data_IF_015511549932
#
_entry.id   IF_015511549932
#
_cell.length_a   1.000
_cell.length_b   1.000
_cell.length_c   1.000
_cell.angle_alpha   90.00
_cell.angle_beta   90.00
_cell.angle_gamma   90.00
#
_symmetry.space_group_name_H-M   'P 1'
#
loop_
_entity.id
_entity.type
_entity.pdbx_description
1 polymer ?
#
# COMPACT_ATOMS: atom_id res chain seq x y z
N UNK A 1 -29.29 -3.14 -4.61
CA UNK A 1 -27.26 -2.98 -5.03
C UNK A 1 -27.27 -4.64 -4.60
N UNK A 2 -26.45 -4.78 -6.05
CA UNK A 2 -25.81 -6.48 -5.82
C UNK A 2 -24.42 -6.61 -5.46
N UNK A 3 -23.92 -7.37 -4.40
CA UNK A 3 -22.38 -7.52 -4.70
C UNK A 3 -22.28 -8.95 -4.68
N UNK A 4 -20.66 -8.63 -5.00
CA UNK A 4 -20.40 -9.75 -5.74
C UNK A 4 -18.76 -9.42 -5.77
N UNK A 5 -17.75 -10.96 -5.32
CA UNK A 5 -16.74 -11.10 -6.10
C UNK A 5 -16.20 -11.07 -7.16
N UNK A 6 -15.56 -9.94 -7.41
CA UNK A 6 -14.76 -10.23 -9.15
C UNK A 6 -13.53 -10.44 -9.41
N UNK A 7 -13.18 -11.25 -10.53
CA UNK A 7 -11.82 -11.91 -11.01
C UNK A 7 -10.92 -10.59 -11.18
N UNK A 8 -9.72 -11.60 -10.96
CA UNK A 8 -8.08 -10.72 -11.42
C UNK A 8 -8.68 -9.80 -12.38
N UNK A 9 -9.30 -10.04 -13.81
CA UNK A 9 -8.98 -9.25 -14.77
C UNK A 9 -10.33 -8.16 -14.71
N UNK A 10 -11.19 -8.19 -14.53
CA UNK A 10 -12.20 -7.53 -13.96
C UNK A 10 -11.52 -6.19 -13.05
N UNK A 11 -10.91 -5.88 -12.48
CA UNK A 11 -10.78 -5.05 -11.50
C UNK A 11 -9.85 -3.53 -11.70
N UNK A 12 -9.31 -4.08 -13.19
CA UNK A 12 -8.70 -3.11 -13.79
C UNK A 12 -9.74 -1.77 -13.68
N UNK A 13 -10.72 -1.76 -13.95
CA UNK A 13 -11.91 -0.54 -13.70
C UNK A 13 -11.78 0.06 -12.68
N UNK A 14 -11.17 -0.62 -11.43
CA UNK A 14 -11.45 -0.11 -10.18
C UNK A 14 -10.19 0.91 -9.95
N UNK A 15 -9.10 -0.06 -10.53
CA UNK A 15 -7.45 0.70 -10.46
C UNK A 15 -7.59 2.02 -11.37
N UNK A 16 -7.93 1.92 -12.28
CA UNK A 16 -8.43 3.16 -13.11
C UNK A 16 -9.31 4.50 -12.36
N UNK A 17 -10.05 3.61 -11.76
CA UNK A 17 -11.12 5.02 -11.13
C UNK A 17 -10.20 5.29 -10.04
N UNK A 18 -9.62 4.56 -8.99
CA UNK A 18 -8.63 4.88 -8.13
C UNK A 18 -7.72 6.27 -8.85
N UNK A 19 -7.32 6.03 -9.56
CA UNK A 19 -5.96 6.55 -10.02
C UNK A 19 -6.86 8.01 -10.79
N UNK A 20 -7.78 7.55 -10.94
CA UNK A 20 -8.78 8.77 -11.43
C UNK A 20 -9.58 9.76 -10.14
N UNK A 21 -9.28 9.13 -9.28
CA UNK A 21 -9.47 9.98 -7.54
C UNK A 21 -7.58 10.26 -7.45
N UNK A 22 -6.77 10.71 -8.03
CA UNK A 22 -5.94 10.88 -7.49
C UNK A 22 -4.65 10.17 -6.29
N UNK A 23 -5.11 8.62 -6.90
CA UNK A 23 -4.51 7.32 -5.84
C UNK A 23 -3.32 6.88 -6.26
N UNK A 24 -3.46 6.79 -7.51
CA UNK A 24 -2.09 6.33 -8.31
C UNK A 24 -1.71 4.78 -7.70
N UNK A 25 -2.70 3.99 -7.26
CA UNK A 25 -1.97 2.56 -7.11
C UNK A 25 -1.21 2.07 -7.88
N UNK A 26 -0.08 1.06 -7.61
CA UNK A 26 0.48 0.38 -8.02
C UNK A 26 -0.23 -0.30 -9.58
N UNK A 27 0.36 -0.51 -10.79
CA UNK A 27 -0.35 -1.49 -11.67
C UNK A 27 -0.25 -2.97 -11.83
N UNK A 28 -1.24 -3.26 -11.37
CA UNK A 28 -0.93 -4.99 -11.41
C UNK A 28 -0.64 -5.48 -9.97
N UNK A 29 -0.69 -3.92 -8.73
CA UNK A 29 -0.88 -4.64 -7.22
C UNK A 29 -1.96 -5.63 -7.03
N UNK A 30 -3.19 -5.39 -7.36
CA UNK A 30 -4.36 -6.23 -7.26
C UNK A 30 -4.54 -7.74 -7.37
N UNK A 31 -3.56 -7.79 -8.76
CA UNK A 31 -3.07 -9.41 -8.97
C UNK A 31 -2.49 -9.85 -7.93
N UNK A 32 -1.66 -8.89 -7.30
CA UNK A 32 -0.99 -9.87 -6.28
C UNK A 32 -1.39 -9.75 -5.14
N UNK A 33 -2.12 -9.08 -4.85
CA UNK A 33 -3.61 -9.36 -3.68
C UNK A 33 -3.95 -9.97 -3.26
N UNK A 34 -4.45 -10.46 -5.18
CA UNK A 34 -5.69 -11.66 -4.92
C UNK A 34 -5.34 -13.07 -5.04
N UNK A 35 -3.97 -13.06 -5.21
CA UNK A 35 -3.67 -14.32 -5.17
C UNK A 35 -3.22 -14.42 -3.47
N UNK A 36 -3.34 -13.54 -2.82
CA UNK A 36 -3.28 -13.61 -1.50
C UNK A 36 -4.60 -14.18 -0.75
N UNK A 37 -5.70 -13.41 -1.38
CA UNK A 37 -6.74 -13.32 -0.50
C UNK A 37 -8.03 -13.40 -2.30
N UNK A 38 -8.58 -14.28 -2.61
CA UNK A 38 -8.78 -13.82 -4.16
C UNK A 38 -10.24 -13.70 -4.12
N UNK A 39 -11.03 -13.95 -2.44
CA UNK A 39 -12.20 -13.51 -2.15
C UNK A 39 -12.37 -11.92 -1.36
N UNK A 40 -11.14 -11.58 -1.72
CA UNK A 40 -11.24 -10.22 -0.46
C UNK A 40 -11.50 -8.68 -1.58
N UNK A 41 -12.40 -9.21 -2.94
CA UNK A 41 -11.82 -8.02 -4.04
C UNK A 41 -13.46 -8.25 -4.37
N UNK A 42 -14.14 -6.83 -4.04
CA UNK A 42 -15.81 -7.01 -4.01
C UNK A 42 -16.20 -5.45 -4.47
N UNK A 43 -16.75 -6.11 -5.61
CA UNK A 43 -17.62 -4.59 -6.42
C UNK A 43 -19.18 -4.59 -6.22
N UNK A 44 -19.96 -3.25 -5.89
CA UNK A 44 -21.34 -3.24 -5.58
C UNK A 44 -22.07 -2.77 -7.25
N UNK A 45 -22.96 -3.51 -8.04
CA UNK A 45 -23.40 -2.89 -8.78
C UNK A 45 -24.93 -2.55 -8.58
N UNK A 46 -25.33 -1.67 -9.16
CA UNK A 46 -26.34 -1.13 -9.60
C UNK A 46 -27.15 -1.04 -10.89
N UNK A 47 -28.01 -1.56 -11.32
CA UNK A 47 -28.56 -2.01 -12.48
C UNK A 47 -27.55 -2.45 -13.63
N UNK A 48 -26.75 -3.67 -13.32
CA UNK A 48 -25.68 -3.80 -13.92
C UNK A 48 -24.09 -2.84 -14.02
N UNK A 49 -24.55 -1.74 -13.52
CA UNK A 49 -23.49 -0.85 -13.71
C UNK A 49 -22.61 -0.91 -12.09
N UNK A 50 -21.40 -0.75 -12.35
CA UNK A 50 -20.42 -0.41 -10.95
C UNK A 50 -20.18 0.92 -10.18
N UNK A 51 -21.31 0.87 -8.97
CA UNK A 51 -21.31 1.76 -7.79
C UNK A 51 -20.56 1.84 -6.97
N UNK A 52 -20.15 0.91 -6.75
CA UNK A 52 -18.92 1.16 -5.35
C UNK A 52 -17.88 -0.56 -5.08
N UNK A 53 -16.86 0.14 -5.18
CA UNK A 53 -15.81 -1.09 -4.81
C UNK A 53 -15.05 -1.35 -3.50
N UNK A 54 -14.78 -1.80 -3.19
CA UNK A 54 -13.37 -2.33 -1.78
C UNK A 54 -12.96 -3.65 -1.94
N UNK A 55 -11.56 -3.23 -1.33
CA UNK A 55 -10.67 -4.78 -1.31
C UNK A 55 -10.68 -4.51 0.22
N UNK A 56 -10.27 -6.23 0.99
CA UNK A 56 -10.48 -6.39 2.09
C UNK A 56 -9.71 -7.67 2.24
N UNK A 57 -7.95 -7.46 2.28
CA UNK A 57 -7.04 -9.27 2.06
C UNK A 57 -7.00 -9.71 3.64
N UNK A 58 -7.28 -10.62 3.42
CA UNK A 58 -6.87 -11.51 4.92
C UNK A 58 -4.86 -12.12 4.17
N UNK A 59 -4.41 -11.75 5.43
CA UNK A 59 -3.01 -11.51 5.22
C UNK A 59 -2.71 -13.07 6.08
N UNK A 60 -3.24 -13.19 7.12
CA UNK A 60 -3.60 -14.59 8.15
C UNK A 60 -4.80 -14.84 8.82
N UNK A 61 -4.51 -15.10 9.77
CA UNK A 61 -5.64 -15.51 11.13
C UNK A 61 -6.05 -14.25 11.89
N UNK A 62 -4.96 -13.27 11.67
CA UNK A 62 -4.87 -12.39 12.84
C UNK A 62 -5.05 -10.93 12.25
N UNK A 63 -4.61 -10.75 10.84
CA UNK A 63 -4.53 -9.36 10.46
C UNK A 63 -5.30 -9.56 8.96
N UNK A 64 -6.18 -8.24 8.30
CA UNK A 64 -6.57 -8.12 7.56
C UNK A 64 -6.13 -6.81 7.20
N UNK A 65 -6.28 -6.35 5.79
CA UNK A 65 -6.31 -4.82 5.62
C UNK A 65 -7.75 -4.12 4.98
N UNK A 66 -8.01 -3.15 4.73
CA UNK A 66 -9.23 -2.71 3.63
C UNK A 66 -8.45 -1.50 3.17
N UNK A 67 -8.56 -1.81 1.76
CA UNK A 67 -8.73 -0.43 0.72
C UNK A 67 -9.38 -0.47 -0.64
N UNK A 68 -9.23 0.38 -1.61
CA UNK A 68 -9.95 0.58 -2.75
C UNK A 68 -11.65 0.61 -2.70
N UNK A 69 -11.56 1.22 -1.66
CA UNK A 69 -12.65 1.82 -0.88
C UNK A 69 -13.31 3.11 -1.83
N UNK A 70 -14.42 2.94 -2.87
CA UNK A 70 -14.84 3.72 -3.91
C UNK A 70 -16.20 3.71 -3.76
N UNK A 71 -17.16 4.86 -3.95
CA UNK A 71 -18.04 5.07 -4.20
C UNK A 71 -18.02 6.05 -4.93
N UNK A 72 -19.35 5.59 -6.02
CA UNK A 72 -19.25 6.65 -7.74
C UNK A 72 -19.71 8.11 -7.04
N UNK A 73 -19.22 9.29 -7.26
CA UNK A 73 -19.38 10.38 -6.60
C UNK A 73 -21.02 11.22 -6.41
N UNK A 74 -21.70 11.00 -7.34
CA UNK A 74 -22.82 11.49 -7.26
C UNK A 74 -23.87 10.16 -6.52
N UNK A 75 -23.53 9.32 -5.99
CA UNK A 75 -23.90 8.27 -5.02
C UNK A 75 -23.35 8.49 -3.53
N UNK A 76 -22.48 9.38 -3.64
CA UNK A 76 -21.83 9.22 -2.26
C UNK A 76 -23.19 10.01 -1.04
N UNK A 77 -22.92 9.15 0.16
CA UNK A 77 -23.66 9.54 1.32
C UNK A 77 -25.25 9.09 1.15
N UNK A 78 -25.52 8.34 0.20
CA UNK A 78 -26.50 7.49 0.09
C UNK A 78 -26.65 6.51 0.57
N UNK A 79 -25.84 6.06 1.38
CA UNK A 79 -25.32 4.77 2.00
C UNK A 79 -24.93 3.53 0.74
N UNK A 80 -24.73 4.01 -0.45
CA UNK A 80 -24.42 2.80 -1.65
C UNK A 80 -23.63 1.77 -0.84
N UNK A 81 -22.39 2.62 -0.44
CA UNK A 81 -21.16 1.55 -0.49
C UNK A 81 -21.53 0.73 0.67
N UNK A 82 -22.73 0.97 2.15
CA UNK A 82 -22.76 0.02 3.16
C UNK A 82 -23.20 -1.63 2.91
N UNK A 83 -23.25 -1.87 1.82
CA UNK A 83 -23.59 -3.27 1.67
C UNK A 83 -22.10 -3.96 1.31
N UNK A 84 -21.60 -3.41 0.17
CA UNK A 84 -20.18 -3.78 0.25
C UNK A 84 -18.79 -3.40 1.28
N UNK A 85 -18.82 -2.22 2.03
CA UNK A 85 -18.52 -2.55 3.24
C UNK A 85 -18.84 -3.71 4.21
N UNK A 86 -20.27 -3.63 4.42
CA UNK A 86 -20.69 -4.87 5.40
C UNK A 86 -20.07 -6.45 4.85
N UNK A 87 -19.89 -6.71 3.41
CA UNK A 87 -19.27 -7.83 2.96
C UNK A 87 -18.08 -7.63 3.50
N UNK A 88 -17.26 -7.15 3.07
CA UNK A 88 -15.34 -6.64 3.41
C UNK A 88 -15.47 -7.13 5.05
N UNK A 89 -16.31 -5.94 6.17
CA UNK A 89 -16.15 -6.38 7.35
C UNK A 89 -16.37 -7.79 7.23
N UNK A 90 -17.41 -8.70 7.01
CA UNK A 90 -17.62 -9.71 6.83
C UNK A 90 -17.00 -10.96 6.41
N UNK A 91 -16.13 -10.58 5.78
CA UNK A 91 -15.32 -11.02 4.97
C UNK A 91 -13.77 -11.19 6.23
N UNK A 92 -13.21 -10.50 6.82
CA UNK A 92 -12.09 -9.57 8.06
C UNK A 92 -12.37 -10.61 9.14
N UNK A 93 -13.59 -11.19 9.63
CA UNK A 93 -14.17 -11.86 10.78
C UNK A 93 -13.87 -11.08 11.80
N UNK A 94 -12.93 -11.93 12.69
CA UNK A 94 -12.52 -11.31 14.02
C UNK A 94 -11.01 -10.77 14.05
N UNK A 95 -10.66 -10.53 12.85
CA UNK A 95 -9.11 -10.08 12.34
C UNK A 95 -9.27 -8.58 12.84
N UNK A 96 -7.72 -8.26 13.00
CA UNK A 96 -7.60 -6.89 13.59
C UNK A 96 -7.79 -6.42 12.13
N UNK A 97 -8.13 -5.25 11.42
CA UNK A 97 -8.27 -4.45 10.48
C UNK A 97 -7.60 -3.09 10.40
N UNK A 98 -6.41 -2.83 9.38
CA UNK A 98 -6.05 -2.10 9.24
C UNK A 98 -6.49 -1.25 7.76
N UNK A 99 -6.24 0.07 7.66
CA UNK A 99 -6.58 0.89 6.49
C UNK A 99 -5.99 2.20 6.65
N UNK A 100 -5.68 2.63 5.28
CA UNK A 100 -4.93 4.12 5.12
C UNK A 100 -6.20 4.50 4.62
N UNK A 101 -6.23 6.02 5.32
CA UNK A 101 -7.86 7.51 5.84
C UNK A 101 -7.00 8.30 4.81
N UNK A 102 -8.04 8.55 3.86
CA UNK A 102 -7.68 10.61 3.34
C UNK A 102 -8.18 11.08 5.04
N UNK A 103 -7.80 12.35 5.61
CA UNK A 103 -8.17 13.01 5.80
C UNK A 103 -9.42 13.10 6.79
N UNK A 104 -10.14 13.49 5.48
CA UNK A 104 -11.84 13.76 5.09
C UNK A 104 -12.60 12.20 5.68
N UNK A 105 -12.28 11.08 6.01
CA UNK A 105 -12.61 10.01 6.03
C UNK A 105 -12.45 9.25 7.69
N UNK A 106 -11.69 9.88 7.98
CA UNK A 106 -10.98 9.24 9.53
C UNK A 106 -12.12 9.76 11.00
N UNK A 107 -13.16 10.67 10.69
CA UNK A 107 -14.32 10.84 11.21
C UNK A 107 -15.07 9.16 10.94
N UNK A 108 -15.41 9.19 9.57
CA UNK A 108 -16.47 7.50 9.02
C UNK A 108 -15.83 6.73 10.20
N UNK A 109 -14.34 6.62 9.71
CA UNK A 109 -14.09 4.89 10.33
C UNK A 109 -13.84 5.34 11.75
N UNK A 110 -13.78 6.14 12.43
CA UNK A 110 -13.53 6.40 13.94
C UNK A 110 -14.84 5.50 14.31
N UNK A 111 -16.31 6.31 13.99
CA UNK A 111 -17.65 5.08 14.03
C UNK A 111 -17.44 3.86 13.57
N UNK A 112 -16.95 3.27 12.59
CA UNK A 112 -16.53 2.22 13.03
C UNK A 112 -15.49 0.93 13.71
N UNK A 113 -15.16 1.90 14.62
CA UNK A 113 -14.30 1.45 15.77
C UNK A 113 -12.48 1.12 15.26
N UNK A 114 -12.59 2.10 14.10
CA UNK A 114 -10.92 2.22 14.13
C UNK A 114 -10.26 3.20 14.89
N UNK A 115 -9.13 3.38 15.21
CA UNK A 115 -8.52 4.48 15.57
C UNK A 115 -7.24 4.71 14.75
N UNK A 116 -7.20 5.93 15.19
CA UNK A 116 -5.58 6.75 14.40
C UNK A 116 -4.62 5.73 14.53
N UNK A 117 -3.74 5.47 14.29
CA UNK A 117 -2.29 4.82 14.44
C UNK A 117 -0.90 6.65 14.11
N UNK A 118 -0.52 6.50 12.64
CA UNK A 118 0.05 7.77 12.31
C UNK A 118 -0.03 8.01 11.23
N UNK A 119 0.12 9.70 10.45
CA UNK A 119 0.36 10.11 8.95
C UNK A 119 0.96 9.19 7.66
N UNK A 120 0.88 8.93 6.90
CA UNK A 120 1.49 8.45 6.18
C UNK A 120 2.00 9.60 4.98
N UNK A 121 2.57 10.31 4.81
CA UNK A 121 2.80 11.25 3.83
C UNK A 121 3.35 10.89 2.44
N UNK A 122 2.71 11.21 1.31
CA UNK A 122 3.24 10.56 -0.03
C UNK A 122 4.31 11.87 -0.77
N UNK A 123 5.63 11.01 -1.17
CA UNK A 123 6.58 11.88 -1.40
C UNK A 123 6.42 11.68 -3.34
N UNK A 124 6.11 12.72 -4.10
CA UNK A 124 6.60 12.62 -5.83
C UNK A 124 7.88 13.50 -6.34
N UNK A 125 8.27 13.12 -6.91
CA UNK A 125 9.14 13.72 -7.75
C UNK A 125 9.66 13.14 -9.32
N UNK A 126 10.52 14.07 -9.59
CA UNK A 126 11.07 13.55 -11.03
C UNK A 126 12.18 12.14 -10.46
N UNK A 127 12.70 11.36 -10.70
CA UNK A 127 14.14 10.26 -10.66
C UNK A 127 14.98 11.04 -10.17
N UNK A 128 15.22 11.28 -8.92
CA UNK A 128 16.83 11.86 -7.90
C UNK A 128 17.72 11.44 -9.24
N UNK A 129 18.43 12.65 -9.72
CA UNK A 129 19.94 12.48 -10.26
C UNK A 129 20.57 12.45 -9.73
N UNK A 130 21.26 11.00 -8.66
CA UNK A 130 22.62 11.55 -8.13
C UNK A 130 23.42 10.24 -8.31
N UNK A 131 24.89 10.15 -8.25
CA UNK A 131 25.69 9.48 -8.04
C UNK A 131 25.89 8.11 -7.69
N UNK A 132 25.95 6.88 -8.16
CA UNK A 132 25.38 5.43 -7.13
C UNK A 132 26.55 6.10 -5.60
N UNK A 133 25.99 5.71 -4.96
CA UNK A 133 27.41 6.17 -3.90
C UNK A 133 27.68 4.38 -3.13
N UNK A 134 29.07 4.61 -3.00
CA UNK A 134 30.24 3.98 -3.02
C UNK A 134 29.57 3.14 -1.44
N UNK A 135 29.02 1.55 -1.59
CA UNK A 135 28.80 0.54 -0.37
C UNK A 135 27.95 -0.23 -0.16
N UNK A 136 27.54 -1.18 -0.58
CA UNK A 136 26.20 -2.38 0.09
C UNK A 136 26.81 -3.28 -0.98
N UNK A 137 26.12 -4.84 -0.58
CA UNK A 137 25.98 -5.85 -1.09
C UNK A 137 24.79 -5.87 -1.35
N UNK A 138 24.60 -4.76 -2.63
CA UNK A 138 23.37 -4.75 -2.92
C UNK A 138 22.68 -5.84 -4.45
N UNK A 139 21.75 -6.95 -4.11
CA UNK A 139 21.98 -7.58 -5.35
C UNK A 139 20.50 -7.54 -5.77
N UNK A 140 20.23 -7.59 -7.11
CA UNK A 140 18.69 -7.68 -7.78
C UNK A 140 18.66 -9.19 -7.76
N UNK A 141 17.51 -9.61 -7.41
CA UNK A 141 17.45 -10.96 -7.14
C UNK A 141 17.18 -11.71 -8.62
N UNK A 142 17.80 -12.76 -8.98
CA UNK A 142 17.50 -13.32 -10.55
C UNK A 142 15.97 -14.10 -10.69
N UNK A 143 15.16 -14.39 -9.36
CA UNK A 143 14.08 -15.12 -9.57
C UNK A 143 13.15 -13.98 -8.08
N UNK A 144 12.62 -13.00 -8.25
CA UNK A 144 11.41 -12.99 -7.21
C UNK A 144 11.57 -13.83 -5.96
N UNK A 145 12.09 -13.69 -5.02
CA UNK A 145 11.76 -14.90 -4.11
C UNK A 145 10.70 -14.26 -3.25
N UNK A 146 9.74 -14.43 -3.48
CA UNK A 146 8.68 -14.10 -3.26
C UNK A 146 7.93 -14.76 -1.63
N UNK A 147 8.62 -15.69 -1.63
CA UNK A 147 8.76 -16.26 -0.39
C UNK A 147 9.85 -15.67 1.21
N UNK A 148 10.88 -15.36 0.26
CA UNK A 148 12.19 -14.78 1.37
C UNK A 148 10.94 -13.09 1.25
N UNK A 149 10.41 -12.66 0.20
CA UNK A 149 10.05 -11.08 0.66
C UNK A 149 8.82 -11.14 1.26
N UNK A 150 7.84 -12.31 1.56
CA UNK A 150 6.85 -12.81 2.32
C UNK A 150 7.55 -13.18 3.87
N UNK A 151 8.74 -13.50 3.88
CA UNK A 151 9.53 -13.97 5.59
C UNK A 151 9.78 -12.66 5.86
N UNK A 152 10.28 -11.89 4.82
CA UNK A 152 11.27 -10.55 5.56
C UNK A 152 9.75 -9.80 5.89
N UNK A 153 8.50 -9.80 5.25
CA UNK A 153 7.24 -8.96 5.82
C UNK A 153 6.99 -9.57 7.26
N UNK A 154 7.24 -11.11 7.03
CA UNK A 154 6.26 -11.72 8.42
C UNK A 154 7.54 -11.23 10.00
N UNK A 155 9.04 -12.00 9.13
CA UNK A 155 9.90 -12.79 10.50
C UNK A 155 11.39 -11.90 9.98
N UNK A 156 11.69 -10.87 10.63
CA UNK A 156 13.30 -10.46 10.58
C UNK A 156 13.82 -10.83 11.28
N UNK A 157 14.36 -12.26 10.41
CA UNK A 157 15.60 -13.34 10.11
C UNK A 157 15.80 -14.66 11.64
N UNK A 158 16.40 -15.53 11.62
CA UNK A 158 17.97 -16.10 11.07
C UNK A 158 17.56 -17.08 9.59
N UNK A 159 18.79 -17.35 9.20
CA UNK A 159 19.91 -16.61 9.02
C UNK A 159 20.79 -16.64 7.74
N UNK A 160 21.53 -15.44 7.55
CA UNK A 160 21.98 -15.00 6.01
C UNK A 160 21.72 -13.60 6.29
N UNK A 161 22.03 -12.72 6.89
CA UNK A 161 21.24 -11.46 7.17
C UNK A 161 21.30 -10.33 5.72
N UNK A 162 19.84 -9.86 5.58
CA UNK A 162 19.65 -8.86 4.83
C UNK A 162 19.37 -7.90 5.52
N UNK A 163 19.89 -6.44 5.82
CA UNK A 163 19.95 -5.54 6.26
C UNK A 163 18.53 -4.79 5.88
N UNK A 164 17.75 -4.90 4.94
CA UNK A 164 16.82 -4.33 4.37
C UNK A 164 16.68 -5.19 2.42
N UNK A 165 15.24 -4.76 2.11
CA UNK A 165 14.58 -4.92 0.55
C UNK A 165 13.97 -3.52 0.22
N UNK A 166 13.80 -3.67 -1.15
CA UNK A 166 13.15 -2.26 -1.17
C UNK A 166 12.68 -2.75 -2.97
N UNK A 167 11.73 -2.61 -3.16
CA UNK A 167 11.11 -2.59 -4.84
C UNK A 167 10.46 -1.48 -5.22
N UNK A 168 10.73 -1.52 -6.63
CA UNK A 168 10.57 -0.58 -7.79
C UNK A 168 9.37 -1.75 -8.56
N UNK A 169 8.54 -0.70 -8.53
CA UNK A 169 7.34 -1.76 -9.11
C UNK A 169 6.25 -0.27 -10.31
N UNK A 170 5.62 -0.68 -11.18
CA UNK A 170 4.70 0.86 -11.88
C UNK A 170 3.60 1.11 -11.18
N UNK A 171 3.31 2.09 -11.19
CA UNK A 171 1.95 2.49 -11.43
C UNK A 171 1.32 3.29 -12.05
N UNK A 172 -0.27 3.82 -12.20
CA UNK A 172 -0.59 3.86 -12.81
C UNK A 172 -0.06 4.99 -14.05
N UNK A 173 0.48 6.07 -12.86
CA UNK A 173 1.50 7.26 -13.17
C UNK A 173 2.73 7.01 -12.73
N UNK A 174 3.55 6.65 -14.02
CA UNK A 174 5.09 6.73 -13.37
C UNK A 174 5.52 5.40 -12.47
N UNK A 175 6.64 5.55 -11.81
CA UNK A 175 6.98 4.43 -10.71
C UNK A 175 6.79 4.58 -9.42
N UNK A 176 6.47 3.75 -8.42
CA UNK A 176 6.87 3.36 -7.00
C UNK A 176 7.77 2.62 -6.65
N UNK A 177 8.61 3.54 -5.51
CA UNK A 177 9.14 2.69 -4.58
C UNK A 177 8.25 2.56 -3.29
N UNK A 178 8.31 0.93 -3.02
CA UNK A 178 7.22 0.47 -1.90
C UNK A 178 6.95 -1.14 -2.35
N UNK A 179 7.25 -1.97 -1.21
CA UNK A 179 7.66 -1.20 0.38
C UNK A 179 9.18 -1.47 -0.31
N UNK A 180 9.94 -0.14 1.18
CA UNK A 180 11.01 0.21 1.73
C UNK A 180 11.37 -0.42 3.11
N UNK A 181 12.16 -1.43 3.05
CA UNK A 181 12.19 -1.74 4.51
C UNK A 181 14.03 -1.85 5.06
N UNK A 182 14.44 -1.21 5.97
CA UNK A 182 16.17 -1.82 6.56
C UNK A 182 15.95 -1.24 7.96
N UNK A 183 16.88 -1.75 8.19
CA UNK A 183 17.44 -1.97 9.70
C UNK A 183 18.20 -0.64 10.14
N UNK A 184 18.53 0.02 9.26
CA UNK A 184 19.25 1.17 9.26
C UNK A 184 18.87 2.45 8.63
N UNK A 185 18.69 3.36 8.48
CA UNK A 185 19.08 4.78 7.48
C UNK A 185 19.59 4.76 6.86
N UNK A 186 21.26 4.44 7.15
CA UNK A 186 22.43 3.79 5.40
C UNK A 186 22.06 2.64 5.09
N UNK A 187 21.55 1.54 5.31
CA UNK A 187 20.72 0.87 4.21
C UNK A 187 19.48 1.27 3.78
N UNK A 188 18.50 1.74 4.11
CA UNK A 188 17.76 2.61 3.61
C UNK A 188 18.07 3.54 2.20
N UNK A 189 19.24 3.99 2.68
CA UNK A 189 19.66 5.50 0.85
C UNK A 189 19.77 4.77 0.60
N UNK A 190 21.10 3.57 0.29
CA UNK A 190 21.65 2.53 -0.47
C UNK A 190 20.48 2.17 -1.48
N UNK A 191 19.51 1.19 -0.62
CA UNK A 191 18.43 0.95 -1.55
C UNK A 191 17.86 1.71 -2.38
N UNK A 192 17.46 2.92 -1.59
CA UNK A 192 17.09 3.95 -2.48
C UNK A 192 17.26 4.22 -3.38
N UNK A 193 18.70 4.63 -3.42
CA UNK A 193 19.46 5.31 -4.39
C UNK A 193 19.82 3.89 -5.82
N UNK A 194 19.61 2.35 -5.19
CA UNK A 194 19.94 1.40 -6.00
C UNK A 194 18.68 1.34 -7.06
N UNK A 195 17.41 1.77 -6.04
CA UNK A 195 15.82 1.41 -7.08
C UNK A 195 15.86 2.95 -7.88
N UNK A 196 16.46 4.10 -7.27
CA UNK A 196 16.64 5.15 -8.53
C UNK A 196 17.22 5.13 -9.73
N UNK A 197 18.18 4.17 -9.23
CA UNK A 197 19.18 3.80 -10.95
C UNK A 197 18.70 2.98 -11.79
N UNK A 198 18.18 1.59 -10.96
CA UNK A 198 17.56 1.20 -11.81
C UNK A 198 15.94 1.92 -12.47
N UNK A 199 15.31 3.01 -11.81
CA UNK A 199 14.53 3.46 -12.57
C UNK A 199 15.03 4.38 -13.85
N UNK A 200 16.27 5.01 -13.48
CA UNK A 200 16.56 5.89 -14.57
C UNK A 200 17.06 4.97 -15.48
N UNK A 201 17.39 3.74 -15.57
CA UNK A 201 17.79 2.62 -16.58
C UNK A 201 16.38 2.09 -17.26
N UNK A 202 15.22 2.34 -16.38
CA UNK A 202 13.45 1.86 -17.09
C UNK A 202 13.09 3.39 -17.67
N UNK A 203 14.28 4.27 -17.73
CA UNK A 203 13.40 5.61 -18.31
C UNK A 203 11.94 6.28 -17.55
N UNK A 204 12.25 5.76 -16.32
CA UNK A 204 11.19 6.49 -15.66
C UNK A 204 11.19 8.12 -15.33
N UNK A 205 10.22 8.59 -15.66
CA UNK A 205 10.24 9.57 -15.27
C UNK A 205 9.82 10.59 -14.20
N UNK A 206 9.29 9.72 -13.14
CA UNK A 206 9.56 10.33 -11.83
C UNK A 206 8.58 8.88 -11.03
N UNK A 207 8.97 9.06 -9.95
CA UNK A 207 8.90 8.16 -8.38
C UNK A 207 8.24 8.18 -7.51
N UNK A 208 7.28 7.49 -7.14
CA UNK A 208 6.40 7.85 -6.07
C UNK A 208 6.78 7.00 -4.57
N UNK A 209 7.00 7.68 -3.26
CA UNK A 209 7.50 6.64 -2.17
C UNK A 209 5.93 7.00 -1.08
N UNK A 210 5.60 6.27 -0.36
CA UNK A 210 4.94 6.30 0.60
C UNK A 210 4.98 6.29 2.15
N UNK A 211 5.87 7.46 2.75
CA UNK A 211 6.20 7.33 4.00
C UNK A 211 5.82 7.45 5.28
N UNK A 212 5.94 6.58 6.12
CA UNK A 212 5.24 6.58 7.50
C UNK A 212 5.79 7.92 8.30
N UNK A 213 4.92 9.15 8.60
CA UNK A 213 5.45 10.49 9.70
C UNK A 213 6.81 9.63 10.95
N UNK A 214 6.07 8.55 11.49
CA UNK A 214 6.93 7.84 12.79
C UNK A 214 8.22 7.84 12.07
N UNK A 215 8.82 7.19 11.22
CA UNK A 215 10.01 6.86 10.24
C UNK A 215 10.80 8.65 9.97
N UNK A 216 11.77 9.62 11.04
CA UNK A 216 12.31 10.79 10.51
C UNK A 216 13.20 10.60 9.73
N UNK A 217 14.25 9.19 9.57
CA UNK A 217 14.79 9.24 8.72
C UNK A 217 14.40 9.10 7.82
N UNK A 218 13.25 8.02 6.88
CA UNK A 218 12.63 8.27 6.08
C UNK A 218 12.24 9.63 5.20
N UNK A 219 11.45 10.05 5.88
CA UNK A 219 11.27 11.67 6.03
C UNK A 219 12.23 12.43 5.24
N UNK A 220 13.60 12.36 6.11
CA UNK A 220 14.81 13.08 5.33
C UNK A 220 15.12 12.21 4.29
N UNK A 221 15.13 11.34 4.04
CA UNK A 221 16.04 10.48 3.25
C UNK A 221 14.97 10.95 1.44
N UNK A 222 13.69 10.75 1.68
CA UNK A 222 12.75 11.74 0.80
C UNK A 222 12.87 13.24 0.26
N UNK A 223 13.09 13.55 1.08
CA UNK A 223 13.48 15.47 1.43
C UNK A 223 14.91 15.60 0.49
N UNK A 224 16.10 14.69 0.77
CA UNK A 224 17.35 15.00 0.45
C UNK A 224 17.57 14.38 -0.86
N UNK A 225 16.82 13.66 -0.99
CA UNK A 225 16.57 13.37 -2.73
C UNK A 225 15.49 14.52 -3.40
N UNK A 226 14.82 15.57 -3.01
CA UNK A 226 14.45 16.20 -3.76
C UNK A 226 12.83 16.11 -4.14
N UNK A 227 12.34 14.71 -3.59
CA UNK A 227 10.99 14.50 -4.15
C UNK A 227 10.05 15.62 -2.63
N UNK A 228 8.75 15.99 -3.85
CA UNK A 228 7.67 16.90 -2.67
C UNK A 228 6.91 15.98 -2.15
N UNK A 229 6.16 16.97 -1.11
CA UNK A 229 4.81 16.21 -0.33
C UNK A 229 3.53 16.46 -1.52
N UNK A 230 3.13 15.13 -1.77
CA UNK A 230 2.19 15.05 -2.70
C UNK A 230 0.69 14.97 -2.08
N UNK A 231 0.30 14.23 -1.15
CA UNK A 231 -0.53 14.11 0.02
C UNK A 231 -0.57 13.26 0.88
N UNK A 232 -1.19 13.11 1.92
CA UNK A 232 -1.03 12.36 3.12
C UNK A 232 -2.50 11.22 3.44
N UNK A 233 -2.31 9.95 4.57
CA UNK A 233 -3.70 9.74 4.62
C UNK A 233 -3.32 9.28 6.05
N UNK A 234 -4.32 8.78 6.62
CA UNK A 234 -3.75 8.35 8.22
C UNK A 234 -3.78 6.41 8.11
N UNK A 235 -3.30 6.22 8.55
CA UNK A 235 -2.90 4.37 8.99
C UNK A 235 -3.86 4.39 9.93
N UNK A 236 -5.21 3.61 9.79
CA UNK A 236 -5.63 3.48 11.33
C UNK A 236 -6.12 2.46 11.56
N UNK A 237 -6.53 1.11 13.24
CA UNK A 237 -6.50 0.14 13.03
C UNK A 237 -8.09 -0.32 13.75
N UNK A 238 -8.81 -0.86 13.29
CA UNK A 238 -10.16 -1.63 14.43
C UNK A 238 -9.82 -2.92 15.04
N UNK A 239 -9.30 -3.33 16.19
CA UNK A 239 -8.45 -4.14 17.10
C UNK A 239 -9.24 -5.37 16.55
N UNK A 240 -8.85 -6.60 16.54
CA UNK A 240 -9.12 -7.99 16.40
C UNK A 240 -9.47 -8.66 17.59
N UNK A 241 -9.34 -9.82 17.67
CA UNK A 241 -9.41 -10.87 18.55
C UNK A 241 -8.33 -10.56 19.33
N UNK A 242 -7.21 -11.03 18.94
CA UNK A 242 -5.97 -10.90 19.64
C UNK A 242 -5.24 -9.57 19.66
N UNK A 243 -5.98 -8.69 19.44
CA UNK A 243 -5.09 -6.95 19.64
C UNK A 243 -3.88 -6.29 19.10
N UNK A 244 -4.08 -7.40 18.02
CA UNK A 244 -2.21 -7.25 17.29
C UNK A 244 -2.34 -6.01 16.94
N UNK A 245 -1.52 -5.00 17.09
CA UNK A 245 -1.28 -3.58 16.16
C UNK A 245 0.25 -3.43 15.41
N UNK A 246 0.07 -3.42 14.01
CA UNK A 246 0.99 -3.55 13.07
C UNK A 246 1.83 -1.96 13.81
N UNK A 247 3.26 -1.91 13.87
CA UNK A 247 4.00 -0.83 14.30
C UNK A 247 4.68 0.16 13.33
N UNK A 248 4.36 -0.06 12.08
CA UNK A 248 5.38 0.61 11.04
C UNK A 248 6.61 0.55 11.13
N UNK A 249 7.24 0.04 11.59
CA UNK A 249 8.86 -0.07 12.65
C UNK A 249 9.55 -0.22 11.54
N UNK A 250 10.88 0.28 10.75
CA UNK A 250 12.08 -0.22 9.81
C UNK A 250 11.17 -0.19 8.36
N UNK A 251 9.56 0.71 8.18
CA UNK A 251 9.09 0.97 7.37
C UNK A 251 9.84 2.66 6.45
N UNK A 252 10.51 2.86 5.46
CA UNK A 252 10.66 3.92 4.56
C UNK A 252 10.00 3.81 3.29
N UNK A 253 9.29 2.84 3.10
CA UNK A 253 8.25 3.14 2.14
C UNK A 253 7.35 1.88 2.37
N UNK A 254 6.11 2.27 2.60
CA UNK A 254 5.10 1.41 2.49
C UNK A 254 4.76 0.77 1.59
N UNK A 255 4.34 -0.80 1.54
CA UNK A 255 3.86 -1.44 0.28
C UNK A 255 2.80 -1.13 -0.29
N UNK A 256 1.56 -1.06 0.17
CA UNK A 256 0.66 -0.29 -0.66
C UNK A 256 -0.54 0.36 0.27
N UNK A 257 -1.16 1.44 0.24
CA UNK A 257 -2.46 1.76 0.65
C UNK A 257 -3.46 1.26 0.55
N UNK A 258 -3.70 0.57 -0.51
CA UNK A 258 -4.71 0.33 -0.87
C UNK A 258 -4.70 -1.45 -0.54
N UNK A 259 -3.70 -1.91 -0.36
CA UNK A 259 -4.05 -3.31 -0.37
C UNK A 259 -3.51 -4.30 1.60
N UNK A 260 -2.41 -2.81 1.91
CA UNK A 260 -1.78 -2.84 3.10
C UNK A 260 0.20 -3.07 2.97
#
# INVERSE_FOLDING_TARGET
>A
MKVEQTGVLDWKAVEQWAADEGWNPGAGDALLFQAVDPAGFLIGTLNGRLVSAISVVNYDEHYAHIGYFLVTPSLRGLGIGTATWSAAIGHAGDRAIGLDAVPEQVDRYSRHGFRPAWRTIRFTGPVPAQPPLAGGNITEPTTPDLGLMATLDAACFPAGHVDGYGVLRRAWHGWRIGPLYAESPKAAAALFDALCDRAQRLKATGITIDVPETNRAALDLAEAHGLSHAGETIRMYRPGRTGLRPTGAHAYGLTSLEVG
#
